data_IF_982177920616
#
_entry.id   IF_982177920616
#
_cell.length_a   1.000
_cell.length_b   1.000
_cell.length_c   1.000
_cell.angle_alpha   90.00
_cell.angle_beta   90.00
_cell.angle_gamma   90.00
#
_symmetry.space_group_name_H-M   'P 1'
#
loop_
_entity.id
_entity.type
_entity.pdbx_description
1 polymer ?
#
# COMPACT_ATOMS: atom_id res chain seq x y z
N UNK A 1 -0.04 -12.46 10.14
CA UNK A 1 1.67 -12.01 9.78
C UNK A 1 1.52 -10.75 9.54
N UNK A 2 0.84 -10.76 8.32
CA UNK A 2 0.76 -9.39 7.19
C UNK A 2 0.45 -7.97 8.51
N UNK A 3 -0.59 -8.45 9.12
CA UNK A 3 -1.09 -6.98 10.28
C UNK A 3 0.66 -6.76 11.36
N UNK A 4 1.12 -7.29 11.29
CA UNK A 4 2.39 -6.77 11.95
C UNK A 4 3.55 -6.52 11.02
N UNK A 5 3.28 -6.64 10.09
CA UNK A 5 4.50 -6.09 8.72
C UNK A 5 3.85 -4.80 8.60
N UNK A 6 2.28 -4.26 8.33
CA UNK A 6 1.73 -2.91 8.28
C UNK A 6 1.92 -2.20 9.43
N UNK A 7 1.89 -2.85 10.60
CA UNK A 7 2.26 -1.90 11.58
C UNK A 7 3.69 -1.26 11.72
N UNK A 8 4.44 -1.99 11.39
CA UNK A 8 5.72 -1.38 11.03
C UNK A 8 6.40 -0.56 10.07
N UNK A 9 5.49 -0.89 8.36
CA UNK A 9 5.76 0.33 8.03
C UNK A 9 4.57 1.55 7.59
N UNK A 10 3.89 1.32 9.08
CA UNK A 10 2.80 2.78 9.16
C UNK A 10 4.08 3.64 10.58
N UNK A 11 4.99 2.68 11.32
CA UNK A 11 6.21 3.35 11.78
C UNK A 11 7.19 3.67 10.86
N UNK A 12 7.82 3.41 10.24
CA UNK A 12 8.57 3.72 9.35
C UNK A 12 8.07 5.06 8.47
N UNK A 13 6.66 4.93 7.87
CA UNK A 13 6.25 6.37 7.42
C UNK A 13 6.26 7.30 8.16
N UNK A 14 5.93 6.99 9.44
CA UNK A 14 5.84 7.79 10.47
C UNK A 14 7.31 8.86 10.80
N UNK A 15 8.38 7.84 10.88
CA UNK A 15 9.72 8.41 11.00
C UNK A 15 10.20 8.81 10.17
N UNK A 16 10.17 8.27 8.71
CA UNK A 16 10.71 9.30 7.50
C UNK A 16 9.40 10.63 7.83
N UNK A 17 8.60 10.53 7.96
CA UNK A 17 7.96 11.87 7.79
C UNK A 17 8.28 13.00 8.65
N UNK A 18 8.80 12.67 10.22
CA UNK A 18 9.33 13.34 11.07
C UNK A 18 10.67 14.15 10.51
N UNK A 19 11.77 13.00 9.90
CA UNK A 19 12.84 13.02 9.35
C UNK A 19 13.31 14.16 8.26
N UNK A 20 11.74 13.86 7.82
CA UNK A 20 11.62 14.76 6.46
C UNK A 20 11.21 16.37 6.63
N UNK A 21 10.43 16.63 8.20
CA UNK A 21 10.40 17.64 8.61
C UNK A 21 11.54 18.17 9.32
N UNK A 22 12.57 17.71 9.96
CA UNK A 22 13.63 17.94 10.77
C UNK A 22 14.50 18.29 9.53
N UNK A 23 14.60 17.32 8.33
CA UNK A 23 16.00 17.96 8.20
C UNK A 23 15.39 19.13 6.79
N UNK A 24 14.30 19.23 6.59
CA UNK A 24 13.82 20.62 6.36
C UNK A 24 13.81 21.58 7.03
N UNK A 25 13.63 22.07 8.60
CA UNK A 25 13.62 22.41 9.47
C UNK A 25 15.27 22.77 9.55
N UNK A 26 16.24 22.07 9.98
CA UNK A 26 17.11 22.01 10.02
C UNK A 26 18.53 22.16 9.11
N UNK A 27 17.88 22.21 7.57
CA UNK A 27 18.54 22.74 6.44
C UNK A 27 19.69 21.46 6.36
N UNK A 28 19.10 20.03 6.90
CA UNK A 28 20.24 19.41 6.76
C UNK A 28 20.33 18.33 6.05
N UNK A 29 21.10 18.61 5.00
CA UNK A 29 20.95 17.35 3.85
C UNK A 29 21.12 15.78 4.43
N UNK A 30 22.17 15.30 5.54
CA UNK A 30 22.24 14.09 5.79
C UNK A 30 20.92 13.20 6.60
N UNK A 31 19.90 14.72 7.17
CA UNK A 31 18.72 13.94 7.33
C UNK A 31 17.75 13.60 6.67
N UNK A 32 17.77 14.89 5.44
CA UNK A 32 17.19 14.49 3.62
C UNK A 32 17.43 13.10 2.85
N UNK A 33 18.84 12.86 3.22
CA UNK A 33 19.11 11.52 2.70
C UNK A 33 18.80 9.98 3.20
N UNK A 34 19.18 10.06 4.79
CA UNK A 34 18.22 9.05 5.61
C UNK A 34 17.12 8.99 5.36
N UNK A 35 15.98 10.23 5.23
CA UNK A 35 14.47 10.57 5.19
C UNK A 35 14.23 9.13 3.80
N UNK A 36 14.90 9.65 2.51
CA UNK A 36 14.57 9.44 1.18
C UNK A 36 14.76 7.85 1.42
N UNK A 37 16.33 7.03 2.00
CA UNK A 37 16.59 5.80 2.23
C UNK A 37 15.16 4.88 3.17
N UNK A 38 14.99 5.11 4.06
CA UNK A 38 13.88 5.01 4.71
C UNK A 38 12.68 4.80 4.26
N UNK A 39 12.34 5.82 3.55
CA UNK A 39 11.28 6.22 2.40
C UNK A 39 10.60 5.19 1.11
N UNK A 40 12.33 4.78 0.84
CA UNK A 40 12.44 3.47 -0.36
C UNK A 40 12.05 2.37 0.66
N UNK A 41 12.82 2.02 1.91
CA UNK A 41 12.27 0.80 2.49
C UNK A 41 11.20 1.03 2.67
N UNK A 42 10.17 1.50 3.49
CA UNK A 42 9.31 1.92 4.28
C UNK A 42 8.01 1.23 2.62
N UNK A 43 8.59 1.55 1.31
CA UNK A 43 7.53 1.37 0.10
C UNK A 43 7.49 0.07 -0.06
N UNK A 44 9.02 -0.34 -0.18
CA UNK A 44 9.50 -2.06 -0.31
C UNK A 44 8.80 -3.05 0.45
N UNK A 45 9.03 -2.33 1.89
CA UNK A 45 8.25 -3.68 2.80
C UNK A 45 6.87 -3.58 2.53
N UNK A 46 5.94 -2.04 2.28
CA UNK A 46 4.87 -2.06 2.38
C UNK A 46 4.40 -2.92 1.03
N UNK A 47 4.88 -3.09 0.00
CA UNK A 47 5.12 -4.08 -1.50
C UNK A 47 4.83 -5.44 -0.84
N UNK A 48 6.02 -5.48 -0.32
CA UNK A 48 6.27 -6.90 0.38
C UNK A 48 4.56 -7.42 1.30
N UNK A 49 4.29 -6.45 1.84
CA UNK A 49 3.14 -6.64 3.14
C UNK A 49 2.20 -6.98 1.97
N UNK A 50 1.34 -5.89 0.97
CA UNK A 50 0.34 -6.69 -0.36
C UNK A 50 0.60 -7.29 -0.36
N UNK A 51 1.77 -8.46 -1.32
CA UNK A 51 2.24 -9.36 -1.82
C UNK A 51 1.87 -10.81 -0.85
N UNK A 52 2.12 -10.67 0.14
CA UNK A 52 2.46 -11.39 1.35
C UNK A 52 0.54 -11.70 2.00
N UNK A 53 0.08 -10.64 1.48
CA UNK A 53 -1.51 -10.30 2.03
C UNK A 53 -2.41 -11.21 0.77
N UNK A 54 -1.85 -11.21 -0.30
CA UNK A 54 -2.23 -11.61 -1.65
C UNK A 54 -2.34 -12.79 -1.59
N UNK A 55 -0.75 -13.10 -1.31
CA UNK A 55 -0.67 -14.80 -1.01
C UNK A 55 -1.66 -15.51 -0.15
N UNK A 56 -1.70 -15.03 0.99
CA UNK A 56 -2.11 -15.80 1.72
C UNK A 56 -4.20 -15.37 1.24
N UNK A 57 -4.55 -14.77 0.75
CA UNK A 57 -5.99 -14.57 0.47
C UNK A 57 -5.65 -15.87 -0.64
N UNK A 58 -5.14 -15.97 -1.92
CA UNK A 58 -5.07 -16.78 -2.74
C UNK A 58 -4.48 -18.45 -1.82
N UNK A 59 -4.17 -18.41 -1.12
CA UNK A 59 -4.03 -19.70 -0.06
C UNK A 59 -5.57 -20.33 0.55
N UNK A 60 -6.14 -19.10 1.33
CA UNK A 60 -7.58 -19.74 2.02
C UNK A 60 -8.60 -19.58 0.41
N UNK A 61 -8.33 -19.43 -0.53
CA UNK A 61 -9.12 -19.68 -1.16
C UNK A 61 -8.45 -20.78 -2.26
N UNK A 62 -7.52 -21.62 -2.32
CA UNK A 62 -7.13 -22.93 -2.81
C UNK A 62 -8.22 -24.59 -1.53
N UNK A 63 -8.17 -23.57 -0.60
CA UNK A 63 -9.11 -24.32 0.60
C UNK A 63 -9.92 -24.91 0.03
N UNK A 64 -11.26 -23.65 -0.23
CA UNK A 64 -12.31 -23.66 -0.77
C UNK A 64 -12.86 -24.37 -2.43
N UNK A 65 -11.77 -24.04 -3.22
CA UNK A 65 -11.54 -24.59 -4.30
C UNK A 65 -10.61 -24.70 -5.23
N UNK A 66 -10.38 -25.81 -5.41
CA UNK A 66 -9.18 -26.66 -5.83
C UNK A 66 -9.00 -26.21 -7.16
N UNK A 67 -7.86 -25.79 -7.51
CA UNK A 67 -7.53 -25.71 -8.98
C UNK A 67 -6.85 -26.44 -9.75
N UNK A 68 -7.41 -27.37 -10.41
CA UNK A 68 -6.42 -28.56 -11.20
C UNK A 68 -5.72 -27.79 -12.34
N UNK A 69 -6.43 -27.07 -13.02
CA UNK A 69 -5.43 -26.76 -14.22
C UNK A 69 -4.82 -24.98 -13.72
N UNK A 70 -3.67 -25.02 -14.80
CA UNK A 70 -3.03 -23.77 -14.82
C UNK A 70 -3.86 -22.41 -14.81
N UNK A 71 -4.84 -22.47 -16.15
CA UNK A 71 -5.68 -21.78 -16.34
C UNK A 71 -6.25 -21.26 -14.73
N UNK A 72 -6.83 -22.17 -14.31
CA UNK A 72 -7.75 -22.38 -12.61
C UNK A 72 -6.98 -21.35 -12.04
N UNK A 73 -5.64 -22.20 -11.82
CA UNK A 73 -4.71 -20.93 -11.02
C UNK A 73 -5.24 -20.04 -11.18
N UNK A 74 -4.08 -19.15 -12.25
CA UNK A 74 -4.10 -18.10 -12.56
C UNK A 74 -5.45 -17.23 -12.52
N UNK A 75 -6.44 -17.54 -12.79
CA UNK A 75 -8.26 -16.71 -12.64
C UNK A 75 -8.38 -16.79 -11.09
N UNK A 76 -7.80 -18.11 -10.75
CA UNK A 76 -8.05 -18.00 -8.91
C UNK A 76 -7.35 -16.51 -8.25
N UNK A 77 -5.90 -16.77 -8.81
CA UNK A 77 -4.73 -15.74 -8.32
C UNK A 77 -5.40 -14.22 -8.44
N UNK A 78 -6.08 -14.26 -9.90
CA UNK A 78 -6.71 -12.43 -10.36
C UNK A 78 -7.66 -12.30 -9.23
N UNK A 79 -8.43 -13.00 -9.23
CA UNK A 79 -9.63 -12.45 -8.69
C UNK A 79 -10.05 -12.57 -6.84
N UNK A 80 -8.24 -13.79 -6.52
CA UNK A 80 -8.21 -12.62 -5.12
C UNK A 80 -6.87 -11.99 -4.79
N UNK A 81 -7.16 -10.87 -5.96
CA UNK A 81 -6.62 -9.82 -5.77
C UNK A 81 -6.89 -8.81 -4.40
N UNK A 82 -5.40 -8.23 -3.41
CA UNK A 82 -5.90 -7.90 -2.44
C UNK A 82 -6.73 -6.07 -2.64
N UNK A 83 -7.85 -6.43 -3.10
CA UNK A 83 -8.74 -5.21 -3.14
C UNK A 83 -10.08 -5.87 -2.75
N UNK A 84 -10.57 -6.51 -2.30
CA UNK A 84 -11.57 -7.25 -1.75
C UNK A 84 -12.39 -6.50 -0.92
N UNK A 85 -12.00 -5.67 -0.01
CA UNK A 85 -12.62 -5.64 1.16
C UNK A 85 -11.72 -3.83 1.56
N UNK A 86 -12.91 -3.22 2.12
CA UNK A 86 -12.48 -1.74 2.54
C UNK A 86 -10.83 -1.44 3.23
N UNK A 87 -10.70 -2.42 3.58
CA UNK A 87 -9.24 -2.38 4.96
C UNK A 87 -8.34 -2.44 3.43
N UNK A 88 -8.16 -3.74 2.56
CA UNK A 88 -7.38 -3.72 1.50
C UNK A 88 -7.57 -2.23 0.65
N UNK A 89 -8.64 -2.03 0.27
CA UNK A 89 -8.47 -0.87 -0.73
C UNK A 89 -7.73 0.54 0.48
N UNK A 90 -7.85 0.88 1.52
CA UNK A 90 -6.93 1.78 2.10
C UNK A 90 -5.71 1.56 1.75
N UNK A 91 -5.18 0.04 2.40
CA UNK A 91 -4.17 -0.59 2.02
C UNK A 91 -3.29 0.01 0.70
N UNK A 92 -3.99 -0.43 -0.23
CA UNK A 92 -3.56 -0.21 -1.63
C UNK A 92 -3.38 1.06 -1.73
N UNK A 93 -4.36 2.07 -1.40
CA UNK A 93 -4.32 3.78 -1.59
C UNK A 93 -3.41 4.24 -0.66
N UNK A 94 -2.93 4.02 0.72
CA UNK A 94 -1.39 4.35 1.02
C UNK A 94 -0.35 3.77 0.54
N UNK A 95 -0.61 2.58 0.00
CA UNK A 95 0.76 2.24 -1.23
C UNK A 95 1.02 3.35 -2.47
N UNK A 96 -0.12 3.34 -3.55
CA UNK A 96 0.00 4.08 -4.28
C UNK A 96 0.54 6.23 -4.37
N UNK A 97 -0.13 6.31 -2.84
CA UNK A 97 0.76 8.19 -2.50
C UNK A 97 2.51 7.93 -2.80
N UNK A 98 2.48 7.34 -1.98
CA UNK A 98 4.11 6.82 -1.88
C UNK A 98 5.02 7.15 -3.04
N UNK A 99 4.28 5.38 -3.84
CA UNK A 99 4.64 5.63 -5.35
C UNK A 99 4.45 6.39 -6.34
N UNK A 100 3.38 7.03 -6.35
CA UNK A 100 3.84 8.15 -7.40
C UNK A 100 3.72 9.22 -7.20
N UNK A 101 4.65 9.62 -5.61
CA UNK A 101 4.98 10.66 -5.25
C UNK A 101 6.59 10.85 -5.88
N UNK A 102 7.42 9.25 -5.33
CA UNK A 102 8.41 9.04 -6.02
C UNK A 102 8.22 8.86 -7.18
N UNK A 103 7.13 8.59 -8.29
CA UNK A 103 7.83 8.58 -9.89
C UNK A 103 7.64 10.03 -10.26
N UNK A 104 6.49 11.12 -9.78
CA UNK A 104 6.42 12.02 -10.12
C UNK A 104 7.32 13.21 -10.00
N UNK A 105 7.64 13.56 -8.36
CA UNK A 105 8.97 14.59 -7.76
C UNK A 105 9.76 14.03 -7.15
N UNK A 106 10.34 13.00 -7.93
CA UNK A 106 11.72 12.17 -7.16
C UNK A 106 13.28 13.30 -6.80
N UNK A 107 12.52 14.63 -7.47
CA UNK A 107 14.05 16.06 -7.18
C UNK A 107 13.21 16.23 -5.91
N UNK A 108 12.07 16.78 -5.50
CA UNK A 108 11.51 17.27 -5.08
C UNK A 108 10.94 17.01 -4.02
N UNK A 109 10.55 14.96 -3.73
CA UNK A 109 10.67 14.34 -2.48
C UNK A 109 11.65 14.56 -1.51
N UNK A 110 12.95 15.35 -1.60
CA UNK A 110 13.69 15.59 -0.19
C UNK A 110 13.41 16.40 0.80
N UNK A 111 12.08 16.94 0.71
CA UNK A 111 11.88 18.39 1.38
C UNK A 111 10.19 18.02 2.03
N UNK A 112 9.16 19.15 2.39
CA UNK A 112 7.97 19.27 3.08
C UNK A 112 7.32 18.04 2.45
N UNK A 113 7.20 18.37 0.81
CA UNK A 113 6.42 17.41 0.15
C UNK A 113 6.49 15.80 0.43
N UNK A 114 7.63 15.06 0.74
CA UNK A 114 8.12 13.79 1.35
C UNK A 114 7.59 13.67 2.46
N UNK A 115 7.27 14.52 3.28
CA UNK A 115 6.76 14.41 4.56
C UNK A 115 5.46 14.50 4.75
N UNK A 116 4.52 14.96 4.30
CA UNK A 116 3.34 15.05 3.82
C UNK A 116 3.03 13.76 3.11
N UNK A 117 3.60 13.36 2.10
CA UNK A 117 3.55 11.72 1.56
C UNK A 117 3.27 10.68 2.67
N UNK A 118 4.64 10.53 3.43
CA UNK A 118 4.73 10.40 4.26
C UNK A 118 3.82 10.06 5.59
N UNK A 119 3.61 11.13 5.80
CA UNK A 119 2.40 11.04 7.38
C UNK A 119 1.38 11.28 6.75
N UNK A 120 0.83 11.21 5.10
CA UNK A 120 -0.95 11.03 5.09
C UNK A 120 -0.78 9.45 4.62
N UNK A 121 0.12 8.34 4.20
CA UNK A 121 0.10 7.26 4.12
C UNK A 121 0.17 6.54 5.37
N UNK A 122 0.94 6.94 6.57
CA UNK A 122 1.28 6.74 7.92
C UNK A 122 -0.31 6.79 8.42
N UNK A 123 -1.61 7.77 8.68
CA UNK A 123 -2.58 8.38 8.59
C UNK A 123 -3.93 7.30 8.19
N UNK A 124 -3.77 7.13 7.20
CA UNK A 124 -4.61 5.81 6.47
C UNK A 124 -4.21 4.83 6.52
N UNK A 125 -2.91 4.07 7.02
CA UNK A 125 -2.54 3.33 7.30
C UNK A 125 -3.38 2.80 9.06
N UNK A 126 -2.76 3.95 9.92
CA UNK A 126 -2.99 3.85 11.21
C UNK A 126 -4.65 3.69 11.09
N UNK A 127 -5.91 4.09 10.52
CA UNK A 127 -7.22 4.17 10.43
C UNK A 127 -7.83 2.95 10.19
N UNK A 128 -6.88 2.35 9.05
CA UNK A 128 -6.71 1.10 8.39
C UNK A 128 -6.88 0.20 9.83
N UNK A 129 -5.62 0.30 10.44
CA UNK A 129 -5.30 -0.85 10.97
C UNK A 129 -6.03 -0.74 12.67
N UNK A 130 -6.84 0.49 13.16
CA UNK A 130 -7.93 0.58 14.16
C UNK A 130 -8.70 0.58 14.27
N UNK A 131 -9.69 0.97 12.77
CA UNK A 131 -10.89 1.09 12.84
C UNK A 131 -11.72 0.06 12.05
N UNK A 132 -10.67 -0.26 10.84
CA UNK A 132 -11.28 -1.19 10.16
C UNK A 132 -10.85 -2.99 10.35
N UNK A 133 -12.19 -3.86 10.31
CA UNK A 133 -11.86 -5.22 9.71
C UNK A 133 -10.89 -5.79 9.44
N UNK A 134 -9.59 -6.42 9.99
CA UNK A 134 -8.62 -6.78 8.61
C UNK A 134 -8.46 -8.15 8.15
N UNK A 135 -10.08 -9.16 8.94
CA UNK A 135 -10.04 -10.63 8.24
C UNK A 135 -10.54 -10.41 6.28
N UNK A 136 -9.81 -11.35 6.14
CA UNK A 136 -9.98 -11.37 5.10
C UNK A 136 -11.52 -12.14 4.60
N UNK A 137 -12.05 -11.52 3.81
CA UNK A 137 -13.14 -12.02 3.33
C UNK A 137 -13.49 -12.84 1.74
N UNK A 138 -14.28 -13.44 1.11
CA UNK A 138 -13.93 -13.96 0.01
C UNK A 138 -14.75 -13.05 -0.52
N UNK A 139 -14.65 -12.51 -1.84
CA UNK A 139 -15.00 -11.90 -2.64
C UNK A 139 -16.65 -12.10 -3.09
N UNK A 140 -17.86 -11.31 -2.79
CA UNK A 140 -18.61 -11.84 -3.61
C UNK A 140 -19.42 -12.30 -5.13
N UNK A 141 -19.90 -13.35 -5.20
CA UNK A 141 -19.83 -13.77 -7.06
C UNK A 141 -19.69 -12.73 -7.53
N UNK A 142 -21.00 -11.65 -7.33
CA UNK A 142 -21.31 -10.46 -8.14
C UNK A 142 -20.15 -9.51 -8.64
N UNK A 143 -19.20 -9.48 -7.75
CA UNK A 143 -18.09 -8.86 -7.63
C UNK A 143 -16.83 -9.39 -8.29
N UNK A 144 -16.63 -10.72 -8.53
CA UNK A 144 -15.75 -11.23 -9.43
C UNK A 144 -16.08 -11.13 -10.49
N UNK A 145 -14.93 -9.88 -11.32
CA UNK A 145 -15.16 -9.48 -12.37
C UNK A 145 -13.54 -9.10 -12.44
N UNK A 146 -13.29 -9.25 -13.78
CA UNK A 146 -11.46 -8.65 -14.15
C UNK A 146 -11.49 -7.25 -14.47
N UNK A 147 -12.62 -7.02 -14.68
CA UNK A 147 -13.29 -5.54 -15.21
C UNK A 147 -12.63 -4.29 -13.74
N UNK A 148 -13.93 -5.13 -12.92
CA UNK A 148 -13.82 -4.15 -11.42
C UNK A 148 -12.40 -4.19 -11.15
N UNK A 149 -11.80 -5.00 -11.19
CA UNK A 149 -10.23 -5.22 -10.54
C UNK A 149 -9.33 -3.79 -11.72
N UNK A 150 -9.48 -3.93 -12.89
CA UNK A 150 -9.05 -3.01 -13.67
C UNK A 150 -9.45 -1.75 -12.89
N UNK A 151 -10.70 -1.66 -12.86
CA UNK A 151 -11.23 -0.54 -12.60
C UNK A 151 -10.84 0.44 -11.03
N UNK A 152 -10.85 -0.07 -10.28
CA UNK A 152 -10.14 -0.27 -9.04
C UNK A 152 -8.87 0.54 -8.76
N UNK A 153 -8.36 -0.37 -9.06
CA UNK A 153 -6.56 -0.08 -9.67
C UNK A 153 -6.14 1.04 -10.26
N UNK A 154 -7.37 1.44 -11.54
CA UNK A 154 -7.11 2.99 -11.92
C UNK A 154 -7.97 3.98 -11.40
N UNK A 155 -8.78 4.19 -10.66
CA UNK A 155 -9.69 4.75 -9.83
C UNK A 155 -8.61 5.01 -8.24
N UNK A 156 -7.56 3.83 -7.70
CA UNK A 156 -6.72 4.55 -6.93
C UNK A 156 -5.53 5.46 -7.19
N UNK A 157 -5.41 5.16 -8.50
CA UNK A 157 -4.12 5.53 -9.23
C UNK A 157 -4.35 6.76 -9.52
N UNK A 158 -5.87 7.32 -10.16
CA UNK A 158 -6.27 8.78 -10.29
C UNK A 158 -6.56 9.44 -9.17
N UNK A 159 -6.85 9.01 -7.71
CA UNK A 159 -6.88 9.13 -6.44
C UNK A 159 -5.71 9.84 -5.74
N UNK A 160 -4.68 8.68 -6.12
CA UNK A 160 -3.04 8.93 -5.77
C UNK A 160 -2.79 10.15 -6.40
N UNK A 161 -2.91 10.24 -7.78
CA UNK A 161 -2.50 11.30 -8.44
C UNK A 161 -3.15 12.52 -8.05
N UNK A 162 -3.97 12.86 -7.99
CA UNK A 162 -4.92 14.11 -7.51
C UNK A 162 -3.92 14.66 -5.92
N UNK A 163 -4.06 13.99 -4.88
CA UNK A 163 -3.54 13.97 -3.84
C UNK A 163 -1.94 14.65 -4.11
N UNK A 164 -1.37 13.79 -4.86
CA UNK A 164 0.00 14.06 -5.20
C UNK A 164 0.44 15.64 -6.14
N UNK A 165 -1.05 15.68 -6.30
CA UNK A 165 -0.48 17.05 -7.14
C UNK A 165 -0.38 18.45 -6.29
#
# INVERSE_FOLDING_TARGET
MTGLILGWVMLIYLLVGLLFLAGGLWNSDNLRRWSSILFWAGLTLHTLAILGRWWDSYQLALIHTPASDFSGVLQLMVFQAPLSNFYESLIFFAWCVPLLSLVTFRRYLQGYLGAVMALLSCLILAYASLYVDSRIKPLMPALKSNWLLIHVVTCFLGYASFTVR
#
